data_IF_821784180718
#
_entry.id   IF_821784180718
#
_cell.length_a   1.000
_cell.length_b   1.000
_cell.length_c   1.000
_cell.angle_alpha   90.00
_cell.angle_beta   90.00
_cell.angle_gamma   90.00
#
_symmetry.space_group_name_H-M   'P 1'
#
loop_
_entity.id
_entity.type
_entity.pdbx_description
1 polymer ?
#
# COMPACT_ATOMS: atom_id res chain seq x y z
N UNK A 1 -7.48 15.56 10.23
CA UNK A 1 -7.04 16.57 9.28
C UNK A 1 -5.50 17.07 8.76
N UNK A 2 -5.47 17.35 7.87
CA UNK A 2 -4.37 17.87 6.86
C UNK A 2 -3.98 19.44 7.90
N UNK A 3 -2.69 20.00 8.37
CA UNK A 3 -1.90 20.85 8.45
C UNK A 3 -1.90 22.14 7.54
N UNK A 4 -2.54 22.89 7.31
CA UNK A 4 -2.15 24.27 6.70
C UNK A 4 -0.81 25.31 6.94
N UNK A 5 -0.23 25.50 6.02
CA UNK A 5 1.10 26.05 6.02
C UNK A 5 0.53 27.42 7.38
N UNK A 6 1.17 27.23 8.24
CA UNK A 6 1.01 28.36 9.27
C UNK A 6 0.55 27.57 10.29
N UNK A 7 0.01 26.62 10.29
CA UNK A 7 -0.44 25.89 11.51
C UNK A 7 0.77 25.14 12.69
N UNK A 8 0.78 25.55 13.99
CA UNK A 8 1.57 24.95 14.75
C UNK A 8 1.91 23.80 14.99
N UNK A 9 2.91 23.49 15.03
CA UNK A 9 3.73 22.45 15.09
C UNK A 9 3.10 21.63 15.75
N UNK A 10 2.17 20.42 15.80
CA UNK A 10 1.55 19.08 16.54
C UNK A 10 2.47 18.03 16.96
N UNK A 11 2.31 17.88 18.51
CA UNK A 11 3.09 16.53 18.91
C UNK A 11 2.43 15.37 18.73
N UNK A 12 3.24 14.47 18.44
CA UNK A 12 2.68 13.20 17.99
C UNK A 12 2.07 12.61 19.23
N UNK A 13 0.98 11.94 19.76
CA UNK A 13 0.22 11.21 21.16
C UNK A 13 1.27 9.64 20.78
N UNK A 14 1.54 8.94 20.40
CA UNK A 14 2.28 7.79 20.31
C UNK A 14 3.26 7.83 20.86
N UNK A 15 4.61 8.96 20.16
CA UNK A 15 5.49 8.73 20.64
C UNK A 15 6.13 10.40 21.62
N UNK A 16 5.21 11.30 21.80
CA UNK A 16 5.96 12.87 22.12
C UNK A 16 6.92 13.55 21.01
N UNK A 17 7.09 13.17 19.82
CA UNK A 17 7.58 13.86 18.94
C UNK A 17 7.14 14.60 17.70
N UNK A 18 7.60 15.55 17.42
CA UNK A 18 7.09 16.50 16.32
C UNK A 18 6.32 15.31 14.98
N UNK A 19 4.91 15.72 15.09
CA UNK A 19 3.79 14.84 13.68
C UNK A 19 4.94 15.45 12.67
N UNK A 20 4.82 14.93 11.52
CA UNK A 20 6.06 14.44 10.22
C UNK A 20 7.53 14.24 10.42
N UNK A 21 7.55 14.55 11.44
CA UNK A 21 8.87 14.22 11.63
C UNK A 21 9.94 13.20 11.64
N UNK A 22 9.17 11.89 11.23
CA UNK A 22 9.01 10.46 10.84
C UNK A 22 10.50 9.86 11.95
N UNK A 23 9.70 10.15 13.24
CA UNK A 23 10.75 9.59 14.46
C UNK A 23 10.85 8.27 13.80
N UNK A 24 12.14 7.63 14.11
CA UNK A 24 12.43 6.63 13.91
C UNK A 24 11.86 5.15 13.84
N UNK A 25 11.58 5.01 15.38
CA UNK A 25 10.60 3.88 15.56
C UNK A 25 9.04 4.33 16.14
N UNK A 26 8.56 4.99 15.43
CA UNK A 26 7.12 5.33 15.28
C UNK A 26 6.47 5.01 14.48
N UNK A 27 5.41 4.20 14.23
CA UNK A 27 4.66 3.91 13.07
C UNK A 27 3.86 4.83 12.47
N UNK A 28 3.10 5.56 13.84
CA UNK A 28 2.54 6.97 13.14
C UNK A 28 2.93 7.62 12.37
N UNK A 29 4.25 8.26 12.97
CA UNK A 29 5.03 9.23 12.45
C UNK A 29 5.52 8.59 11.28
N UNK A 30 5.78 7.45 10.78
CA UNK A 30 6.31 6.92 9.58
C UNK A 30 5.02 6.77 8.38
N UNK A 31 3.85 6.34 9.27
CA UNK A 31 2.71 6.55 8.07
C UNK A 31 2.02 7.97 7.70
N UNK A 32 2.38 8.71 8.31
CA UNK A 32 2.01 10.09 8.26
C UNK A 32 2.92 10.98 7.55
N UNK A 33 4.38 10.54 6.89
CA UNK A 33 5.28 10.28 6.44
C UNK A 33 5.16 10.68 5.09
N UNK A 34 4.37 8.92 4.87
CA UNK A 34 4.28 8.08 3.79
C UNK A 34 3.43 8.34 3.04
N UNK A 35 2.12 9.30 3.81
CA UNK A 35 0.84 9.54 3.18
C UNK A 35 1.21 11.26 3.04
N UNK A 36 2.08 11.87 2.85
CA UNK A 36 2.68 13.08 2.61
C UNK A 36 2.94 12.74 0.95
N UNK A 37 4.30 11.72 0.98
CA UNK A 37 5.04 11.24 -0.05
C UNK A 37 4.16 10.64 -1.26
N UNK A 38 2.57 10.23 -0.95
CA UNK A 38 1.94 9.74 -2.35
C UNK A 38 1.34 11.12 -2.70
N UNK A 39 1.20 12.67 -2.13
CA UNK A 39 0.72 13.88 -2.78
C UNK A 39 1.42 14.56 -3.46
N UNK A 40 2.91 14.67 -2.87
CA UNK A 40 3.91 14.80 -3.43
C UNK A 40 4.16 15.29 -5.14
N UNK A 41 4.80 16.35 -5.84
CA UNK A 41 5.17 16.13 -7.35
C UNK A 41 6.52 16.07 -7.09
N UNK A 42 7.07 14.88 -7.91
CA UNK A 42 8.50 14.69 -8.47
C UNK A 42 8.97 16.32 -9.10
N UNK A 43 9.84 16.76 -8.74
CA UNK A 43 10.50 18.45 -9.62
C UNK A 43 11.02 17.45 -10.70
N UNK A 44 11.73 16.44 -10.41
CA UNK A 44 12.12 15.65 -11.61
C UNK A 44 12.04 14.92 -13.27
N UNK A 45 10.35 15.04 -13.01
CA UNK A 45 9.84 14.38 -14.05
C UNK A 45 8.24 14.88 -14.03
N UNK A 46 7.93 15.99 -12.94
CA UNK A 46 6.78 16.58 -12.76
C UNK A 46 5.50 15.69 -12.43
N UNK A 47 5.60 14.86 -12.56
CA UNK A 47 4.37 13.65 -12.20
C UNK A 47 4.76 13.48 -10.71
N UNK A 48 3.64 12.78 -10.26
CA UNK A 48 3.43 12.64 -8.91
C UNK A 48 4.44 11.16 -7.91
N UNK A 49 4.90 12.16 -7.07
CA UNK A 49 6.20 11.52 -6.74
C UNK A 49 6.45 9.84 -6.29
N UNK A 50 7.23 9.12 -6.69
CA UNK A 50 7.65 7.71 -7.05
C UNK A 50 6.67 7.29 -7.63
N UNK A 51 5.52 7.30 -8.84
CA UNK A 51 4.97 6.65 -9.92
C UNK A 51 6.32 6.17 -11.06
N UNK A 52 7.10 7.20 -11.88
CA UNK A 52 7.16 7.12 -12.95
C UNK A 52 8.60 6.19 -12.49
N UNK A 53 8.69 5.12 -13.16
CA UNK A 53 9.86 3.70 -13.23
C UNK A 53 10.92 4.52 -14.63
N UNK A 54 11.98 4.29 -13.40
CA UNK A 54 13.47 5.30 -13.66
C UNK A 54 13.69 6.90 -13.87
N UNK A 55 12.83 7.22 -13.12
CA UNK A 55 13.17 8.45 -12.59
C UNK A 55 13.77 8.53 -11.41
N UNK A 56 15.33 8.99 -10.98
CA UNK A 56 16.04 8.33 -9.79
C UNK A 56 15.32 9.00 -8.99
N UNK A 57 14.83 9.93 -8.44
CA UNK A 57 13.68 10.48 -7.73
C UNK A 57 12.61 9.44 -7.22
N UNK A 58 12.16 9.52 -8.10
CA UNK A 58 11.23 8.63 -7.93
C UNK A 58 11.12 7.06 -7.76
N UNK A 59 12.01 6.65 -8.06
CA UNK A 59 13.08 5.27 -7.78
C UNK A 59 13.03 5.06 -6.20
N UNK A 60 13.78 6.24 -5.77
CA UNK A 60 14.02 6.33 -4.35
C UNK A 60 12.96 6.13 -3.83
N UNK A 61 12.13 7.30 -4.19
CA UNK A 61 10.61 7.29 -2.94
C UNK A 61 9.83 6.05 -3.24
N UNK A 62 9.78 5.52 -4.21
CA UNK A 62 9.43 3.94 -4.04
C UNK A 62 9.67 2.85 -3.46
N UNK A 63 11.51 2.82 -3.59
CA UNK A 63 11.80 2.04 -3.02
C UNK A 63 11.42 2.39 -0.85
N UNK A 64 11.38 3.44 -0.63
CA UNK A 64 11.29 4.15 0.66
C UNK A 64 9.64 3.65 1.23
N UNK A 65 8.94 3.61 -0.18
CA UNK A 65 7.53 2.64 0.64
C UNK A 65 7.57 1.42 1.55
N UNK A 66 8.78 0.36 1.03
CA UNK A 66 8.85 -0.76 1.62
C UNK A 66 9.41 -1.50 2.81
N UNK A 67 10.12 0.05 3.40
CA UNK A 67 10.60 0.06 4.59
C UNK A 67 10.02 0.73 5.76
N UNK A 68 8.67 1.30 5.07
CA UNK A 68 8.06 1.67 6.16
C UNK A 68 7.24 1.12 7.04
N UNK A 69 6.81 1.13 8.75
CA UNK A 69 6.15 0.23 9.10
C UNK A 69 4.85 0.58 9.62
N UNK A 70 3.65 0.09 9.12
CA UNK A 70 2.20 0.09 9.28
C UNK A 70 1.28 -0.39 10.64
N UNK A 71 1.33 0.65 11.41
CA UNK A 71 0.05 -0.07 12.34
C UNK A 71 -1.03 -0.05 11.71
N UNK A 72 -1.30 -1.29 11.67
CA UNK A 72 -2.47 -1.84 11.10
C UNK A 72 -3.92 -1.51 12.11
N UNK A 73 -4.90 -1.29 11.50
CA UNK A 73 -6.20 -0.19 11.89
C UNK A 73 -7.14 -1.27 13.12
N UNK A 74 -7.60 -1.11 13.68
CA UNK A 74 -8.39 -1.75 14.44
C UNK A 74 -9.15 -3.02 13.93
N UNK A 75 -9.37 -4.11 14.34
CA UNK A 75 -10.19 -5.52 13.87
C UNK A 75 -9.51 -5.71 11.98
N UNK A 76 -8.31 -5.66 11.81
CA UNK A 76 -7.59 -6.74 10.40
C UNK A 76 -6.93 -7.59 10.86
N UNK A 77 -6.44 -8.50 10.59
CA UNK A 77 -5.18 -9.17 10.62
C UNK A 77 -4.16 -8.14 10.69
N UNK A 78 -2.96 -8.97 11.45
CA UNK A 78 -1.45 -8.49 11.48
C UNK A 78 -1.25 -8.46 9.64
N UNK A 79 -0.57 -7.01 9.28
CA UNK A 79 0.70 -6.93 8.80
C UNK A 79 -0.79 -6.55 6.99
N UNK A 80 -2.03 -6.26 7.38
CA UNK A 80 -2.85 -6.06 6.59
C UNK A 80 -2.33 -4.61 6.01
N UNK A 81 -2.37 -3.91 6.74
CA UNK A 81 -1.93 -2.16 6.08
C UNK A 81 -1.20 -1.98 5.46
N UNK A 82 0.39 -2.84 5.90
CA UNK A 82 1.54 -3.45 4.92
C UNK A 82 1.05 -3.86 3.70
N UNK A 83 0.26 -4.99 3.48
CA UNK A 83 -0.06 -5.39 2.40
C UNK A 83 -0.67 -4.34 1.45
N UNK A 84 -1.70 -3.79 1.76
CA UNK A 84 -2.70 -2.75 1.42
C UNK A 84 -1.21 -1.47 0.72
N UNK A 85 -0.56 -1.17 1.64
CA UNK A 85 0.43 -0.59 0.58
C UNK A 85 1.53 -1.12 -0.25
N UNK A 86 1.88 -2.13 -0.25
CA UNK A 86 2.36 -2.95 -1.00
C UNK A 86 1.83 -3.10 -2.23
N UNK A 87 0.22 -3.62 -2.34
CA UNK A 87 -0.68 -3.75 -3.13
C UNK A 87 -0.51 -2.33 -4.54
N UNK A 88 -0.74 -1.35 -3.30
CA UNK A 88 -1.07 0.25 -3.89
C UNK A 88 -0.30 0.81 -4.92
N UNK A 89 1.34 0.71 -4.18
CA UNK A 89 2.88 0.98 -4.46
C UNK A 89 2.78 0.01 -5.98
N UNK A 90 2.45 -0.97 -6.14
CA UNK A 90 2.61 -1.90 -7.25
C UNK A 90 1.50 -1.49 -8.72
N UNK A 91 0.79 -1.26 -8.10
CA UNK A 91 -0.81 -1.20 -8.91
C UNK A 91 -0.72 0.76 -9.35
N UNK A 92 -0.06 1.68 -8.65
CA UNK A 92 0.30 2.95 -9.03
C UNK A 92 1.27 3.18 -9.80
N UNK A 93 2.69 2.00 -10.12
CA UNK A 93 3.67 2.15 -10.78
C UNK A 93 3.43 0.60 -11.54
N UNK A 94 3.32 0.44 -12.76
CA UNK A 94 2.67 -0.67 -13.57
C UNK A 94 3.84 -1.22 -14.42
N UNK A 95 4.80 0.06 -14.50
CA UNK A 95 5.86 -0.17 -15.84
C UNK A 95 6.53 -2.04 -15.34
N UNK A 96 6.74 -2.55 -15.88
CA UNK A 96 7.56 -3.88 -15.61
C UNK A 96 6.87 -4.97 -15.14
N UNK A 97 5.20 -4.98 -14.89
CA UNK A 97 4.53 -5.83 -14.18
C UNK A 97 3.69 -6.78 -14.95
N UNK A 98 4.37 -7.59 -15.08
CA UNK A 98 2.97 -8.56 -16.15
C UNK A 98 1.44 -8.66 -15.60
N UNK A 99 0.93 -8.62 -16.96
CA UNK A 99 -0.45 -7.95 -16.57
C UNK A 99 -1.33 -8.80 -16.48
N UNK A 100 -1.29 -10.50 -15.50
CA UNK A 100 -2.46 -11.11 -15.24
C UNK A 100 -1.58 -10.43 -13.68
N UNK A 101 -0.36 -10.13 -12.80
CA UNK A 101 0.06 -10.17 -11.74
C UNK A 101 -0.68 -8.53 -11.28
N UNK A 102 -0.69 -7.93 -12.71
CA UNK A 102 -1.57 -6.66 -12.19
C UNK A 102 -3.30 -7.14 -12.15
N UNK A 103 -3.33 -7.80 -13.36
CA UNK A 103 -4.71 -7.99 -12.61
C UNK A 103 -5.70 -8.74 -11.20
N UNK A 104 -4.56 -9.92 -10.87
CA UNK A 104 -4.70 -10.42 -9.56
C UNK A 104 -4.65 -9.38 -8.42
N UNK A 105 -3.36 -8.06 -8.31
CA UNK A 105 -3.54 -6.83 -7.82
C UNK A 105 -4.72 -5.95 -7.18
N UNK A 106 -4.76 -6.13 -8.30
CA UNK A 106 -6.00 -5.08 -8.86
C UNK A 106 -7.35 -5.53 -7.85
N UNK A 107 -7.86 -6.64 -8.08
CA UNK A 107 -8.87 -7.83 -7.82
C UNK A 107 -8.58 -7.74 -6.61
N UNK A 108 -7.98 -8.20 -5.32
CA UNK A 108 -7.42 -8.62 -4.38
C UNK A 108 -7.47 -6.93 -3.06
N UNK A 109 -7.22 -6.11 -3.89
CA UNK A 109 -6.82 -4.85 -3.24
C UNK A 109 -8.24 -3.94 -2.49
N UNK A 110 -9.17 -4.36 -2.85
CA UNK A 110 -10.23 -4.03 -2.89
C UNK A 110 -10.55 -4.64 -1.36
N UNK A 111 -10.74 -6.00 -1.52
CA UNK A 111 -10.91 -6.93 -0.09
C UNK A 111 -10.12 -6.52 1.40
N UNK A 112 -8.65 -6.57 0.67
CA UNK A 112 -7.65 -5.67 1.89
C UNK A 112 -8.18 -4.64 2.35
N UNK A 113 -8.74 -3.94 1.66
CA UNK A 113 -9.50 -2.62 2.21
C UNK A 113 -10.65 -2.63 3.07
N UNK A 114 -11.23 -3.86 2.67
CA UNK A 114 -12.30 -4.16 3.74
C UNK A 114 -12.07 -5.32 4.95
N UNK A 115 -10.68 -5.69 4.97
CA UNK A 115 -9.59 -6.26 6.10
C UNK A 115 -9.28 -7.75 6.15
N UNK A 116 -9.73 -8.65 4.63
CA UNK A 116 -9.51 -9.35 4.66
C UNK A 116 -7.82 -9.18 4.04
N UNK A 117 -7.29 -9.99 4.75
CA UNK A 117 -5.80 -10.37 4.30
C UNK A 117 -5.38 -11.71 4.59
N UNK A 118 -4.90 -12.33 3.03
CA UNK A 118 -5.13 -13.99 2.33
C UNK A 118 -3.83 -14.43 3.00
N UNK A 119 -3.89 -16.17 3.31
CA UNK A 119 -2.87 -16.95 4.43
C UNK A 119 -1.81 -16.48 3.24
N UNK A 120 -0.80 -17.06 3.71
CA UNK A 120 0.49 -17.66 2.35
C UNK A 120 -0.41 -18.45 1.26
N UNK A 121 -0.98 -19.60 1.41
CA UNK A 121 -1.44 -20.92 0.95
C UNK A 121 -2.56 -20.48 0.15
N UNK A 122 -3.72 -19.10 0.62
CA UNK A 122 -4.72 -18.69 -0.17
C UNK A 122 -4.30 -17.99 -1.51
N UNK A 123 -2.67 -17.15 -1.11
CA UNK A 123 -2.24 -16.27 -2.15
C UNK A 123 -1.51 -17.07 -3.02
N UNK A 124 -1.08 -18.01 -2.79
CA UNK A 124 -0.40 -18.60 -3.91
C UNK A 124 -1.74 -19.58 -4.86
N UNK A 125 -2.80 -19.94 -4.54
CA UNK A 125 -3.73 -20.34 -5.22
C UNK A 125 -4.63 -19.16 -5.75
N UNK A 126 -4.78 -17.77 -5.78
CA UNK A 126 -5.08 -16.87 -6.22
C UNK A 126 -3.92 -16.80 -7.48
N UNK A 127 -2.82 -16.79 -6.82
CA UNK A 127 -1.88 -16.21 -7.96
C UNK A 127 -1.56 -17.40 -8.94
N UNK A 128 -2.10 -18.62 -8.94
CA UNK A 128 -2.21 -19.37 -9.67
C UNK A 128 -3.29 -19.70 -10.75
N UNK A 129 -4.19 -19.53 -10.00
CA UNK A 129 -5.56 -18.94 -10.76
C UNK A 129 -5.10 -17.70 -11.88
N UNK A 130 -4.94 -16.86 -11.42
CA UNK A 130 -3.92 -15.92 -12.56
C UNK A 130 -3.18 -16.42 -13.31
N UNK A 131 -2.35 -17.00 -12.81
CA UNK A 131 -1.04 -17.54 -13.96
C UNK A 131 -1.59 -18.28 -15.11
N UNK A 132 -2.95 -18.79 -14.89
CA UNK A 132 -3.04 -19.89 -15.99
C UNK A 132 -4.09 -18.95 -16.70
N UNK A 133 -4.39 -17.40 -16.52
CA UNK A 133 -5.17 -17.05 -17.57
C UNK A 133 -6.72 -17.07 -17.33
N UNK A 134 -7.07 -17.23 -15.97
CA UNK A 134 -8.78 -17.17 -15.51
C UNK A 134 -9.27 -15.75 -15.33
N UNK A 135 -10.47 -16.10 -15.85
CA UNK A 135 -10.84 -15.09 -16.37
C UNK A 135 -10.97 -13.51 -15.03
N UNK A 136 -11.11 -12.12 -14.95
CA UNK A 136 -11.36 -11.36 -13.88
C UNK A 136 -12.67 -11.80 -12.97
N UNK A 137 -13.82 -12.28 -13.12
CA UNK A 137 -15.12 -12.90 -13.06
C UNK A 137 -14.27 -14.11 -12.27
N UNK A 138 -13.97 -15.03 -12.43
CA UNK A 138 -13.37 -15.98 -12.46
C UNK A 138 -12.79 -16.27 -10.60
N UNK A 139 -11.68 -14.77 -10.88
CA UNK A 139 -11.34 -14.76 -9.81
C UNK A 139 -11.55 -13.47 -8.90
N UNK A 140 -12.19 -12.68 -9.30
CA UNK A 140 -13.06 -11.72 -7.85
C UNK A 140 -14.11 -12.81 -7.54
N UNK A 141 -14.77 -13.87 -7.72
CA UNK A 141 -15.27 -14.88 -6.89
C UNK A 141 -14.55 -15.74 -6.40
N UNK A 142 -13.46 -16.22 -6.60
CA UNK A 142 -12.81 -16.84 -5.80
C UNK A 142 -11.77 -15.87 -4.50
N UNK A 143 -12.18 -14.64 -4.81
CA UNK A 143 -11.40 -13.58 -4.14
C UNK A 143 -12.63 -13.46 -2.22
N UNK A 144 -14.14 -13.39 -3.37
CA UNK A 144 -15.17 -13.09 -2.23
C UNK A 144 -15.47 -14.45 -1.54
N UNK A 145 -15.36 -15.61 -2.20
CA UNK A 145 -15.80 -16.68 -1.47
C UNK A 145 -14.66 -17.39 -0.45
N UNK A 146 -13.61 -16.92 -0.25
CA UNK A 146 -12.21 -16.62 0.44
C UNK A 146 -12.89 -15.62 1.56
N UNK A 147 -12.48 -14.88 1.21
CA UNK A 147 -13.03 -13.05 2.20
C UNK A 147 -14.51 -13.81 2.76
N UNK A 148 -15.09 -14.58 2.51
CA UNK A 148 -17.00 -14.72 3.26
C UNK A 148 -16.10 -16.06 4.06
N UNK A 149 -15.80 -16.28 3.98
CA UNK A 149 -15.03 -18.32 4.78
C UNK A 149 -15.04 -17.38 6.15
N UNK A 150 -15.13 -18.11 7.14
CA UNK A 150 -15.33 -17.53 8.25
C UNK A 150 -13.94 -18.49 8.73
N UNK A 151 -12.80 -17.61 9.01
CA UNK A 151 -11.61 -17.82 9.50
C UNK A 151 -11.03 -18.51 10.33
#
# INVERSE_FOLDING_TARGET
MRAAVGDPLRRCPSCGCWEYGGAPDCPRCAGLVDAVFDRLICDQCSGPLGRRAGCPRCDVAHGMRYVARETDRPGVPPGNEHAIRVNVSVVRRPEGIPAPKMLGRRLLLPAMLAGFLPMTEQAQRLGALVKRGARAEDVAMAIDELAAAPG
#
